data_IF_932922368255
#
_entry.id   IF_932922368255
#
_cell.length_a   1.000
_cell.length_b   1.000
_cell.length_c   1.000
_cell.angle_alpha   90.00
_cell.angle_beta   90.00
_cell.angle_gamma   90.00
#
_symmetry.space_group_name_H-M   'P 1'
#
loop_
_entity.id
_entity.type
_entity.pdbx_description
1 polymer ?
#
# COMPACT_ATOMS: atom_id res chain seq x y z
N UNK A 1 -20.64 -54.77 -2.52
CA UNK A 1 -21.10 -53.72 -2.03
C UNK A 1 -20.30 -52.40 -0.92
N UNK A 2 -19.94 -51.33 -1.92
CA UNK A 2 -19.40 -50.15 -1.29
C UNK A 2 -18.57 -49.80 -0.28
N UNK A 3 -17.35 -50.22 -0.16
CA UNK A 3 -15.97 -49.15 0.36
C UNK A 3 -15.38 -48.36 -0.76
N UNK A 4 -15.91 -47.71 -1.25
CA UNK A 4 -15.04 -46.97 -2.68
C UNK A 4 -16.14 -44.99 -2.38
N UNK A 5 -16.90 -45.57 -1.38
CA UNK A 5 -17.76 -44.19 -1.51
C UNK A 5 -17.16 -43.93 -0.55
N UNK A 6 -16.63 -44.03 0.59
CA UNK A 6 -16.18 -43.42 1.69
C UNK A 6 -15.03 -42.57 1.73
N UNK A 7 -13.98 -42.76 0.40
CA UNK A 7 -12.79 -42.13 0.60
C UNK A 7 -13.02 -40.91 -0.62
N UNK A 8 -14.52 -40.98 -1.20
CA UNK A 8 -14.66 -39.89 -2.68
C UNK A 8 -15.11 -39.02 -1.79
N UNK A 9 -15.93 -39.05 -0.50
CA UNK A 9 -16.70 -37.85 0.21
C UNK A 9 -15.17 -36.94 1.37
N UNK A 10 -14.18 -37.58 1.14
CA UNK A 10 -13.49 -36.50 1.97
C UNK A 10 -12.32 -36.17 1.18
N UNK A 11 -12.35 -36.24 -0.31
CA UNK A 11 -11.62 -35.71 -1.49
C UNK A 11 -12.26 -34.16 -1.47
N UNK A 12 -13.65 -34.54 -1.35
CA UNK A 12 -14.70 -33.12 -2.11
C UNK A 12 -14.43 -32.06 -0.80
N UNK A 13 -14.11 -32.46 0.72
CA UNK A 13 -14.26 -30.89 1.70
C UNK A 13 -12.59 -30.79 1.73
N UNK A 14 -11.66 -31.53 1.50
CA UNK A 14 -10.75 -30.35 1.09
C UNK A 14 -10.43 -29.30 0.27
N UNK A 15 -11.65 -29.08 -0.75
CA UNK A 15 -11.57 -27.66 -1.86
C UNK A 15 -12.09 -27.22 -1.09
N UNK A 16 -11.95 -26.73 0.82
CA UNK A 16 -12.29 -25.68 1.09
C UNK A 16 -11.74 -24.27 1.22
N UNK A 17 -12.59 -23.61 0.14
CA UNK A 17 -12.68 -22.13 0.46
C UNK A 17 -11.23 -21.61 0.23
N UNK A 18 -10.42 -21.63 -0.10
CA UNK A 18 -9.23 -20.66 -0.34
C UNK A 18 -9.53 -19.33 -0.55
N UNK A 19 -10.61 -18.57 0.56
CA UNK A 19 -10.50 -16.95 0.80
C UNK A 19 -9.37 -16.26 0.96
N UNK A 20 -8.74 -16.60 0.05
CA UNK A 20 -7.81 -15.09 -0.21
C UNK A 20 -8.01 -14.21 -0.09
N UNK A 21 -8.30 -13.83 1.04
CA UNK A 21 -8.99 -11.79 0.91
C UNK A 21 -8.24 -11.06 0.34
N UNK A 22 -8.31 -10.25 -0.55
CA UNK A 22 -7.86 -9.22 -1.03
C UNK A 22 -7.22 -8.47 -0.05
N UNK A 23 -5.53 -8.10 -0.77
CA UNK A 23 -4.51 -7.67 -0.11
C UNK A 23 -5.20 -5.80 -0.16
N UNK A 24 -4.76 -5.10 0.90
CA UNK A 24 -5.21 -3.73 0.93
C UNK A 24 -3.54 -3.45 0.51
N UNK A 25 -3.40 -2.62 -0.40
CA UNK A 25 -2.51 -1.72 -0.97
C UNK A 25 -1.83 -0.10 -0.58
N UNK A 26 -0.62 0.01 -0.87
CA UNK A 26 -0.37 1.60 -0.62
C UNK A 26 0.53 1.74 -2.26
N UNK A 27 0.10 2.72 -2.89
CA UNK A 27 0.95 3.30 -4.14
C UNK A 27 1.32 4.46 -4.27
N UNK A 28 2.57 4.79 -4.25
CA UNK A 28 3.07 5.96 -4.88
C UNK A 28 3.09 6.22 -6.65
N UNK A 29 3.08 7.38 -6.32
CA UNK A 29 3.36 7.87 -8.09
C UNK A 29 4.35 9.21 -7.77
N UNK A 30 5.24 9.43 -9.03
CA UNK A 30 6.42 10.61 -8.64
C UNK A 30 5.37 11.36 -10.29
N UNK A 31 4.98 12.67 -10.09
CA UNK A 31 4.62 13.15 -10.94
C UNK A 31 5.10 14.68 -10.86
N UNK A 32 6.22 14.55 -10.28
CA UNK A 32 7.39 16.00 -10.56
C UNK A 32 7.54 16.05 -11.55
N UNK A 33 8.27 17.30 -11.77
CA UNK A 33 8.87 17.41 -12.94
C UNK A 33 10.22 16.89 -13.77
N UNK A 34 10.46 17.29 -14.67
CA UNK A 34 11.66 16.30 -15.36
C UNK A 34 12.82 16.06 -14.43
N UNK A 35 13.32 15.30 -14.47
CA UNK A 35 15.10 14.96 -13.45
C UNK A 35 14.21 15.27 -12.30
N UNK A 36 13.57 15.29 -11.44
CA UNK A 36 12.95 15.34 -9.99
C UNK A 36 12.77 13.95 -9.70
N UNK A 37 13.98 12.92 -8.46
CA UNK A 37 13.62 11.54 -8.47
C UNK A 37 12.80 11.94 -6.85
N UNK A 38 11.88 11.35 -6.60
CA UNK A 38 11.13 11.00 -5.67
C UNK A 38 11.71 9.76 -4.56
N UNK A 39 12.41 10.44 -3.39
CA UNK A 39 12.73 9.24 -2.39
C UNK A 39 11.90 9.05 -1.30
N UNK A 40 11.38 7.59 -1.38
CA UNK A 40 10.41 7.51 -0.52
C UNK A 40 10.81 6.08 0.45
N UNK A 41 10.40 6.38 1.83
CA UNK A 41 10.83 5.47 2.63
C UNK A 41 9.70 5.07 3.81
N UNK A 42 9.69 3.95 3.58
CA UNK A 42 7.79 3.40 4.26
C UNK A 42 8.04 2.69 6.03
N UNK A 43 7.38 2.96 7.24
CA UNK A 43 8.09 1.99 8.07
C UNK A 43 6.55 1.82 8.74
N UNK A 44 6.48 0.03 9.01
CA UNK A 44 5.59 -0.31 9.43
C UNK A 44 5.69 -1.10 11.36
N UNK A 45 5.60 -0.52 12.59
CA UNK A 45 5.78 -0.94 13.65
C UNK A 45 7.29 -1.38 13.43
N UNK A 46 7.91 -2.82 13.27
CA UNK A 46 8.47 -3.16 13.33
C UNK A 46 9.62 -3.49 11.95
N UNK A 47 8.97 -3.20 11.06
CA UNK A 47 8.97 -2.97 9.55
C UNK A 47 9.08 -2.10 9.10
N UNK A 48 10.68 -1.89 8.40
CA UNK A 48 11.25 -0.84 7.49
C UNK A 48 11.06 -1.48 5.81
N UNK A 49 9.99 -0.81 5.13
CA UNK A 49 10.24 -1.40 4.23
C UNK A 49 11.27 -0.76 2.63
N UNK A 50 12.59 -0.25 3.09
CA UNK A 50 13.65 0.45 2.58
C UNK A 50 13.61 1.44 1.72
N UNK A 51 14.47 2.57 1.28
CA UNK A 51 14.37 3.35 0.41
C UNK A 51 14.18 2.95 -1.38
N UNK A 52 13.38 3.68 -1.66
CA UNK A 52 12.92 3.47 -2.75
C UNK A 52 13.27 4.97 -3.26
N UNK A 53 13.55 5.00 -5.14
CA UNK A 53 13.86 5.87 -5.72
C UNK A 53 12.82 6.05 -6.85
N UNK A 54 11.91 7.00 -7.49
CA UNK A 54 11.17 6.96 -8.65
C UNK A 54 11.70 7.78 -9.51
N UNK A 55 12.05 7.66 -10.81
CA UNK A 55 11.79 8.73 -11.95
C UNK A 55 10.22 9.55 -11.77
N UNK A 56 10.47 10.41 -13.06
CA UNK A 56 9.30 10.92 -12.86
C UNK A 56 8.22 10.26 -13.85
N UNK A 57 7.17 9.54 -13.50
CA UNK A 57 6.31 8.77 -14.33
C UNK A 57 6.05 7.45 -13.20
N UNK A 58 7.14 7.32 -12.54
CA UNK A 58 7.03 5.86 -11.95
C UNK A 58 6.44 6.02 -10.75
N UNK A 59 6.01 4.35 -10.49
CA UNK A 59 5.21 4.14 -9.40
C UNK A 59 5.89 3.00 -8.38
N UNK A 60 5.89 3.41 -7.27
CA UNK A 60 6.23 2.41 -5.99
C UNK A 60 4.81 1.65 -5.68
N UNK A 61 4.65 0.20 -5.54
CA UNK A 61 3.57 -0.01 -4.54
C UNK A 61 3.82 -1.36 -3.67
N UNK A 62 3.23 -1.50 -2.78
CA UNK A 62 3.59 -2.62 -1.81
C UNK A 62 1.89 -3.13 -1.42
N UNK A 63 1.81 -4.32 -1.35
CA UNK A 63 0.56 -4.71 -0.67
C UNK A 63 0.78 -5.94 0.21
N UNK A 64 -0.43 -5.82 1.59
CA UNK A 64 -0.42 -6.78 2.64
C UNK A 64 -1.66 -7.28 2.93
N UNK A 65 -1.94 -7.51 4.28
CA UNK A 65 -2.52 -7.92 4.81
C UNK A 65 -2.92 -7.09 6.11
N UNK A 66 -3.78 -6.52 6.19
CA UNK A 66 -4.24 -6.18 7.78
C UNK A 66 -3.75 -7.18 9.13
N UNK A 67 -3.23 -6.92 9.98
CA UNK A 67 -3.26 -7.29 11.24
C UNK A 67 -4.55 -7.30 12.11
N UNK A 68 -4.89 -8.39 12.82
CA UNK A 68 -5.78 -8.56 13.88
C UNK A 68 -5.58 -7.37 14.99
N UNK A 69 -4.21 -6.79 14.82
CA UNK A 69 -4.12 -5.36 15.74
C UNK A 69 -4.06 -4.27 14.67
N UNK A 70 -3.41 -3.22 15.14
CA UNK A 70 -3.35 -1.98 14.19
C UNK A 70 -1.97 -1.99 12.91
N UNK A 71 -2.49 -1.97 11.76
CA UNK A 71 -1.82 -1.82 11.03
C UNK A 71 -1.68 -0.25 10.64
N UNK A 72 -0.44 -0.23 10.17
CA UNK A 72 0.03 1.31 10.27
C UNK A 72 1.19 1.35 9.26
N UNK A 73 1.21 1.95 8.17
CA UNK A 73 2.29 2.50 7.41
C UNK A 73 2.81 4.02 7.40
N UNK A 74 3.98 4.26 8.42
CA UNK A 74 4.21 5.33 8.23
C UNK A 74 5.41 5.77 6.79
N UNK A 75 5.39 6.58 6.35
CA UNK A 75 5.99 7.29 4.90
C UNK A 75 6.69 8.76 4.65
N UNK A 76 8.26 8.97 4.52
CA UNK A 76 8.88 9.65 4.21
C UNK A 76 9.01 9.77 2.90
N UNK A 77 8.58 11.18 2.01
CA UNK A 77 9.04 11.42 1.14
C UNK A 77 9.49 12.58 0.81
N UNK A 78 11.07 12.69 0.33
CA UNK A 78 11.71 13.22 -0.31
C UNK A 78 11.80 14.26 -1.79
N UNK A 79 11.93 14.94 -2.30
CA UNK A 79 12.22 15.59 -3.32
C UNK A 79 13.06 17.06 -3.84
N UNK A 80 13.39 17.21 -4.99
CA UNK A 80 13.88 18.46 -5.14
C UNK A 80 15.38 18.16 -5.28
N UNK A 81 16.58 19.16 -5.45
CA UNK A 81 18.40 18.67 -5.47
C UNK A 81 18.56 18.49 -3.55
N UNK A 82 19.46 17.69 -4.03
CA UNK A 82 20.05 16.76 -2.46
C UNK A 82 18.14 16.36 -1.82
N UNK A 83 17.56 16.12 -2.26
CA UNK A 83 16.24 16.09 -0.96
C UNK A 83 15.98 16.39 -0.04
N UNK A 84 16.23 17.97 -0.71
CA UNK A 84 15.95 19.38 0.17
C UNK A 84 14.36 19.15 0.70
N UNK A 85 13.12 19.04 0.31
CA UNK A 85 12.03 18.56 0.75
C UNK A 85 11.52 17.59 1.30
N UNK A 86 10.81 18.16 2.08
CA UNK A 86 10.18 16.74 2.83
C UNK A 86 9.06 16.65 3.15
N UNK A 87 8.08 15.36 3.00
CA UNK A 87 6.85 15.24 4.08
C UNK A 87 6.50 14.41 4.70
N UNK A 88 6.47 13.52 5.64
CA UNK A 88 6.16 12.52 6.67
C UNK A 88 4.97 12.74 6.96
N UNK A 89 4.01 11.21 6.88
CA UNK A 89 2.81 10.86 6.94
C UNK A 89 2.15 9.50 7.44
N UNK A 90 0.96 9.41 7.45
CA UNK A 90 0.53 8.10 7.53
C UNK A 90 -0.28 7.63 6.23
N UNK A 91 0.86 6.89 5.28
CA UNK A 91 0.51 6.13 4.31
C UNK A 91 -0.48 5.26 4.11
N UNK A 92 -0.88 4.57 5.09
CA UNK A 92 -1.92 3.60 5.54
C UNK A 92 -2.19 3.53 7.08
N UNK A 93 -4.14 3.44 7.25
CA UNK A 93 -4.02 3.33 8.77
C UNK A 93 -5.22 2.00 8.25
N UNK A 94 -5.45 0.62 9.40
CA UNK A 94 -6.18 0.00 9.17
C UNK A 94 -6.17 -1.01 10.24
N UNK A 95 -6.73 -2.11 10.20
CA UNK A 95 -6.66 -3.38 10.95
C UNK A 95 -7.14 -3.07 12.05
N UNK A 96 -7.27 -4.15 13.65
CA UNK A 96 -8.31 -4.41 15.02
C UNK A 96 -9.24 -4.46 14.67
N UNK A 97 -10.13 -4.02 15.10
CA UNK A 97 -11.81 -4.58 15.14
C UNK A 97 -12.53 -4.71 14.38
N UNK A 98 -11.99 -3.55 12.86
CA UNK A 98 -12.26 -3.84 11.81
C UNK A 98 -10.89 -3.90 10.63
N UNK A 99 -11.70 -5.53 10.18
CA UNK A 99 -10.30 -5.53 8.99
C UNK A 99 -10.70 -4.91 7.71
N UNK A 100 -9.61 -4.31 7.05
CA UNK A 100 -10.45 -3.98 5.83
C UNK A 100 -9.98 -4.74 4.47
N UNK A 101 -10.30 -5.47 3.46
CA UNK A 101 -9.72 -5.88 2.29
C UNK A 101 -9.99 -5.28 0.85
N UNK A 102 -8.94 -5.22 0.50
CA UNK A 102 -8.93 -4.47 -1.13
C UNK A 102 -8.64 -3.17 -0.97
N UNK A 103 -8.64 -2.29 0.32
CA UNK A 103 -8.41 -0.66 0.37
C UNK A 103 -6.93 -0.56 -0.43
N UNK A 104 -7.37 0.55 -1.42
CA UNK A 104 -6.11 0.81 -1.94
C UNK A 104 -5.86 2.61 -1.67
N UNK A 105 -4.74 2.92 -1.44
CA UNK A 105 -4.31 4.11 -1.14
C UNK A 105 -3.55 4.63 -1.96
N UNK A 106 -3.66 5.48 -2.93
CA UNK A 106 -3.08 6.38 -3.83
C UNK A 106 -2.43 7.45 -3.56
N UNK A 107 -1.17 7.57 -3.31
CA UNK A 107 -0.56 9.20 -3.40
C UNK A 107 0.29 9.43 -4.22
N UNK A 108 0.18 10.55 -4.94
CA UNK A 108 0.75 11.37 -5.94
C UNK A 108 1.31 12.21 -5.49
N UNK A 109 2.70 12.64 -5.84
CA UNK A 109 3.86 13.33 -5.32
C UNK A 109 3.76 14.36 -6.36
N UNK A 110 3.12 15.94 -6.46
CA UNK A 110 3.33 16.72 -7.51
C UNK A 110 4.34 17.88 -6.73
N UNK A 111 4.58 18.97 -7.63
CA UNK A 111 5.34 20.22 -7.25
C UNK A 111 5.21 20.51 -6.22
N UNK A 112 3.56 20.89 -5.83
CA UNK A 112 3.04 21.82 -4.65
C UNK A 112 2.75 20.98 -3.41
N UNK A 113 2.36 19.39 -3.93
CA UNK A 113 2.05 18.54 -2.76
C UNK A 113 2.23 17.26 -2.46
N UNK A 114 1.59 16.64 -1.59
CA UNK A 114 0.91 14.99 -1.98
C UNK A 114 -0.46 14.68 -2.25
N UNK A 115 -0.99 14.29 -3.18
CA UNK A 115 -2.00 14.16 -3.04
C UNK A 115 -2.78 12.45 -2.57
N UNK A 116 -3.82 12.59 -2.56
CA UNK A 116 -4.49 11.45 -1.74
C UNK A 116 -5.50 10.83 -2.70
N UNK A 117 -5.85 9.75 -3.09
CA UNK A 117 -7.19 8.94 -2.88
C UNK A 117 -7.38 7.67 -3.02
N UNK A 118 -8.47 7.30 -2.87
CA UNK A 118 -9.15 5.77 -2.83
C UNK A 118 -9.17 5.00 -4.11
N UNK A 119 -8.18 5.46 -5.27
CA UNK A 119 -9.10 5.18 -6.66
C UNK A 119 -10.32 5.49 -7.32
N UNK A 120 -11.08 5.86 -6.59
CA UNK A 120 -12.03 6.17 -7.39
C UNK A 120 -12.85 7.71 -7.62
N UNK A 121 -12.01 8.19 -6.81
CA UNK A 121 -12.15 9.87 -6.70
C UNK A 121 -10.78 10.85 -7.54
N UNK A 122 -11.12 11.65 -7.82
CA UNK A 122 -10.08 12.82 -7.70
C UNK A 122 -9.03 12.56 -7.23
N UNK A 123 -8.12 12.93 -6.67
CA UNK A 123 -7.23 13.02 -5.81
C UNK A 123 -6.74 14.29 -4.96
N UNK A 124 -7.02 14.45 -3.83
CA UNK A 124 -6.76 15.72 -3.24
C UNK A 124 -5.67 15.89 -2.48
N UNK A 125 -4.85 17.14 -2.35
CA UNK A 125 -4.14 17.51 -1.77
C UNK A 125 -4.25 16.89 -0.62
N UNK A 126 -3.58 16.74 0.54
CA UNK A 126 -3.45 16.56 1.67
C UNK A 126 -1.72 16.72 2.47
N UNK A 127 -1.06 16.98 1.70
CA UNK A 127 0.05 17.34 2.78
C UNK A 127 0.95 18.26 1.41
N UNK A 128 1.82 19.25 2.21
CA UNK A 128 2.47 20.20 1.35
C UNK A 128 4.14 19.77 1.62
N UNK A 129 4.76 20.25 0.80
CA UNK A 129 6.23 20.17 1.48
C UNK A 129 6.74 21.30 1.94
N UNK A 130 7.78 20.42 2.74
CA UNK A 130 8.19 21.69 3.86
C UNK A 130 9.50 21.88 3.65
#
# INVERSE_FOLDING_TARGET
>A
MNRLSCFLLVIGLCVGLSNAYEKNSVHFKNSLGRNNILKINCLSNNDNLGFHFLRPGETYEFSFHDSVFKTEFFCDLWQGPNFKFHAGFTGYEGGGLIVHYGKQNFWDAREDGIYFTHGQKTPKLEYNWE
#
